data_IF_089473553692
#
_entry.id   IF_089473553692
#
_cell.length_a   1.000
_cell.length_b   1.000
_cell.length_c   1.000
_cell.angle_alpha   90.00
_cell.angle_beta   90.00
_cell.angle_gamma   90.00
#
_symmetry.space_group_name_H-M   'P 1'
#
loop_
_entity.id
_entity.type
_entity.pdbx_description
1 polymer ?
#
# COMPACT_ATOMS: atom_id res chain seq x y z
N UNK A 1 -18.68 -24.22 -13.40
CA UNK A 1 -17.84 -22.80 -13.41
C UNK A 1 -18.00 -21.77 -14.04
N UNK A 2 -18.21 -20.56 -13.51
CA UNK A 2 -18.29 -19.25 -14.45
C UNK A 2 -16.98 -18.86 -15.19
N UNK A 3 -16.23 -19.81 -16.09
CA UNK A 3 -15.13 -19.75 -16.97
C UNK A 3 -15.96 -19.14 -17.75
N UNK A 4 -15.30 -18.17 -18.22
CA UNK A 4 -16.07 -17.72 -19.77
C UNK A 4 -15.24 -18.83 -20.77
N UNK A 5 -16.43 -19.06 -21.64
CA UNK A 5 -16.16 -19.68 -22.21
C UNK A 5 -15.31 -19.85 -24.29
N UNK A 6 -15.05 -18.10 -24.36
CA UNK A 6 -15.25 -17.28 -25.16
C UNK A 6 -14.53 -15.84 -24.46
N UNK A 7 -13.73 -15.25 -25.24
CA UNK A 7 -12.81 -13.98 -25.41
C UNK A 7 -14.08 -12.72 -25.74
N UNK A 8 -15.74 -13.27 -26.28
CA UNK A 8 -16.37 -12.99 -26.61
C UNK A 8 -17.72 -12.61 -25.13
N UNK A 9 -17.33 -13.33 -24.37
CA UNK A 9 -18.08 -13.27 -23.11
C UNK A 9 -18.37 -12.18 -22.21
N UNK A 10 -19.58 -11.35 -22.62
CA UNK A 10 -19.23 -10.01 -22.12
C UNK A 10 -19.53 -10.05 -20.46
N UNK A 11 -19.63 -11.44 -19.41
CA UNK A 11 -19.76 -11.62 -18.30
C UNK A 11 -18.93 -10.87 -17.61
N UNK A 12 -18.30 -9.63 -17.45
CA UNK A 12 -17.01 -9.14 -16.46
C UNK A 12 -16.59 -10.63 -15.67
N UNK A 13 -17.40 -10.29 -14.98
CA UNK A 13 -17.58 -11.29 -13.38
C UNK A 13 -16.96 -13.01 -13.25
N UNK A 14 -16.76 -13.11 -14.84
CA UNK A 14 -16.11 -14.30 -15.37
C UNK A 14 -14.60 -14.34 -15.52
N UNK A 15 -14.42 -12.60 -15.55
CA UNK A 15 -12.79 -12.68 -15.68
C UNK A 15 -11.92 -11.58 -14.58
N UNK A 16 -10.60 -12.15 -14.43
CA UNK A 16 -10.14 -11.36 -13.36
C UNK A 16 -8.60 -11.11 -13.86
N UNK A 17 -8.14 -9.97 -13.40
CA UNK A 17 -6.45 -9.58 -13.50
C UNK A 17 -5.95 -10.59 -12.78
N UNK A 18 -4.76 -11.51 -12.94
CA UNK A 18 -4.18 -12.65 -12.41
C UNK A 18 -3.04 -12.20 -11.08
N UNK A 19 -3.13 -10.85 -10.71
CA UNK A 19 -2.70 -10.44 -10.01
C UNK A 19 -1.37 -9.92 -11.00
N UNK A 20 -0.43 -8.81 -9.69
CA UNK A 20 0.98 -8.33 -10.51
C UNK A 20 1.59 -8.33 -11.19
N UNK A 21 2.00 -9.71 -10.70
CA UNK A 21 3.16 -10.65 -11.27
C UNK A 21 3.44 -10.79 -12.39
N UNK A 22 1.77 -10.81 -13.59
CA UNK A 22 1.83 -11.02 -14.49
C UNK A 22 2.52 -9.91 -15.52
N UNK A 23 3.10 -8.43 -14.56
CA UNK A 23 3.46 -7.61 -15.16
C UNK A 23 4.73 -8.20 -16.50
N UNK A 24 5.63 -8.55 -15.84
CA UNK A 24 6.63 -9.39 -16.74
C UNK A 24 6.44 -9.63 -18.04
N UNK A 25 5.29 -10.57 -18.10
CA UNK A 25 4.63 -11.36 -19.44
C UNK A 25 3.98 -10.03 -20.22
N UNK A 26 3.37 -9.28 -19.60
CA UNK A 26 2.70 -8.52 -20.40
C UNK A 26 3.48 -7.35 -20.95
N UNK A 27 4.36 -6.88 -19.78
CA UNK A 27 5.91 -5.73 -20.71
C UNK A 27 6.18 -6.65 -21.49
N UNK A 28 6.52 -7.27 -22.08
CA UNK A 28 6.93 -8.01 -22.82
C UNK A 28 6.20 -8.30 -24.29
N UNK A 29 4.85 -9.03 -23.81
CA UNK A 29 4.05 -9.38 -25.18
C UNK A 29 3.97 -7.95 -25.63
N UNK A 30 3.29 -6.95 -24.68
CA UNK A 30 2.95 -5.82 -25.60
C UNK A 30 4.27 -4.60 -26.65
N UNK A 31 5.00 -5.54 -26.52
CA UNK A 31 5.97 -4.95 -27.26
C UNK A 31 6.88 -3.46 -26.55
N UNK A 32 6.27 -2.91 -26.00
CA UNK A 32 7.10 -2.15 -24.95
C UNK A 32 8.49 -2.33 -24.55
N UNK A 33 8.43 -3.94 -23.88
CA UNK A 33 9.79 -3.39 -23.67
C UNK A 33 10.85 -3.72 -24.32
N UNK A 34 10.72 -4.04 -25.41
CA UNK A 34 11.77 -3.85 -26.49
C UNK A 34 12.05 -2.48 -26.88
N UNK A 35 10.84 -1.75 -27.15
CA UNK A 35 11.09 -0.04 -27.78
C UNK A 35 11.64 0.42 -26.79
N UNK A 36 11.72 0.09 -24.92
CA UNK A 36 12.37 1.03 -24.36
C UNK A 36 13.57 0.65 -24.17
N UNK A 37 14.27 -0.65 -24.32
CA UNK A 37 15.56 -1.05 -24.52
C UNK A 37 15.79 -0.52 -25.70
N UNK A 38 15.31 -0.89 -26.87
CA UNK A 38 15.72 0.01 -28.33
C UNK A 38 16.29 1.63 -27.78
N UNK A 39 14.92 2.66 -27.05
CA UNK A 39 15.10 3.36 -26.51
C UNK A 39 16.58 3.98 -25.62
N UNK A 40 17.24 3.38 -25.26
CA UNK A 40 18.65 2.95 -24.31
C UNK A 40 18.05 3.36 -22.84
N UNK A 41 16.76 2.73 -22.40
CA UNK A 41 16.52 2.44 -21.22
C UNK A 41 16.95 1.18 -20.47
N UNK A 42 17.46 1.72 -19.15
CA UNK A 42 18.61 0.61 -18.78
C UNK A 42 17.54 -0.56 -17.33
N UNK A 43 16.73 0.29 -16.65
CA UNK A 43 15.74 -0.41 -15.67
C UNK A 43 14.46 0.60 -15.94
N UNK A 44 13.50 -0.16 -15.00
CA UNK A 44 11.88 0.09 -14.76
C UNK A 44 12.03 0.30 -13.01
N UNK A 45 11.40 0.94 -13.05
CA UNK A 45 10.68 1.39 -11.17
C UNK A 45 9.37 1.36 -11.13
N UNK A 46 8.68 0.31 -10.40
CA UNK A 46 7.48 -0.18 -10.77
C UNK A 46 7.11 0.01 -9.09
N UNK A 47 5.88 0.99 -9.12
CA UNK A 47 5.42 1.03 -7.56
C UNK A 47 3.54 1.08 -7.92
N UNK A 48 2.83 1.05 -6.63
CA UNK A 48 2.04 1.11 -6.81
C UNK A 48 1.22 2.31 -6.74
N UNK A 49 -0.07 2.85 -7.59
CA UNK A 49 -0.20 4.07 -7.88
C UNK A 49 -0.87 4.93 -6.31
N UNK A 50 -1.16 3.90 -5.58
CA UNK A 50 -1.90 4.46 -3.95
C UNK A 50 -0.42 4.41 -3.35
N UNK A 51 0.38 4.12 -3.65
CA UNK A 51 1.50 4.64 -2.73
C UNK A 51 1.95 5.97 -3.32
N UNK A 52 1.64 6.78 -2.25
CA UNK A 52 1.86 8.14 -2.57
C UNK A 52 3.80 8.49 -1.99
N UNK A 53 4.49 7.45 -1.67
CA UNK A 53 5.79 7.99 -1.00
C UNK A 53 6.61 7.29 -2.16
N UNK A 54 6.45 6.57 -3.49
CA UNK A 54 6.88 6.00 -3.71
C UNK A 54 7.39 6.86 -5.63
N UNK A 55 8.03 7.89 -4.99
CA UNK A 55 9.00 8.56 -6.05
C UNK A 55 10.30 7.91 -6.43
N UNK A 56 10.81 8.51 -7.79
CA UNK A 56 12.00 8.40 -8.48
C UNK A 56 13.23 8.66 -7.34
N UNK A 57 13.88 7.86 -6.86
CA UNK A 57 14.90 8.21 -5.82
C UNK A 57 16.31 7.78 -6.70
N UNK A 58 17.15 9.33 -6.68
CA UNK A 58 18.13 9.11 -7.20
C UNK A 58 19.42 8.51 -6.55
N UNK A 59 19.30 8.67 -5.29
CA UNK A 59 20.73 7.52 -4.58
C UNK A 59 20.56 6.07 -5.12
N UNK A 60 18.75 5.90 -4.88
CA UNK A 60 18.81 4.58 -5.19
C UNK A 60 19.13 4.06 -6.31
N UNK A 61 18.65 4.86 -7.58
CA UNK A 61 18.84 4.68 -9.05
C UNK A 61 20.67 4.94 -9.51
N UNK A 62 21.44 5.39 -8.55
CA UNK A 62 22.74 5.65 -8.67
C UNK A 62 23.51 4.17 -8.36
N UNK A 63 22.96 3.76 -7.12
CA UNK A 63 23.07 2.36 -6.59
C UNK A 63 23.15 1.30 -7.73
N UNK A 64 21.97 1.05 -8.26
CA UNK A 64 21.54 0.22 -9.67
C UNK A 64 22.41 0.78 -10.64
N UNK A 65 23.09 1.45 -10.71
CA UNK A 65 23.52 2.18 -12.54
C UNK A 65 25.45 1.84 -11.75
N UNK A 66 25.47 2.50 -10.36
CA UNK A 66 27.40 2.14 -10.19
C UNK A 66 27.48 1.83 -8.79
N UNK A 67 27.07 0.86 -8.56
CA UNK A 67 27.26 -0.21 -7.49
C UNK A 67 29.03 -0.27 -6.98
N UNK A 68 28.92 -0.57 -5.45
CA UNK A 68 30.41 -0.75 -5.15
C UNK A 68 31.20 -0.83 -6.26
N UNK A 69 32.99 -0.77 -6.27
CA UNK A 69 33.91 -1.57 -7.35
C UNK A 69 34.00 -2.88 -6.47
N UNK A 70 33.60 -3.93 -7.91
CA UNK A 70 33.81 -5.32 -7.84
C UNK A 70 32.88 -5.80 -7.49
N UNK A 71 31.59 -5.39 -7.69
CA UNK A 71 30.45 -6.24 -7.96
C UNK A 71 29.14 -5.81 -8.99
N UNK A 72 28.54 -6.54 -9.34
CA UNK A 72 27.50 -6.56 -10.32
C UNK A 72 26.55 -6.05 -10.50
N UNK A 73 26.06 -4.72 -11.67
CA UNK A 73 24.61 -4.54 -11.81
C UNK A 73 23.39 -5.04 -11.03
N UNK A 74 22.47 -4.87 -10.39
CA UNK A 74 21.06 -5.64 -9.19
C UNK A 74 20.70 -5.84 -10.70
N UNK A 75 20.19 -7.02 -10.74
CA UNK A 75 19.37 -6.92 -11.82
C UNK A 75 17.68 -6.53 -11.23
N UNK A 76 17.68 -6.80 -10.20
CA UNK A 76 16.29 -6.49 -9.75
C UNK A 76 16.76 -6.24 -7.80
N UNK A 77 15.74 -5.08 -7.91
CA UNK A 77 15.96 -4.06 -6.27
C UNK A 77 14.68 -4.30 -5.75
N UNK A 78 14.55 -4.91 -4.37
CA UNK A 78 13.13 -4.72 -3.47
C UNK A 78 13.55 -3.35 -2.62
N UNK A 79 12.51 -2.24 -2.52
CA UNK A 79 12.41 -1.46 -1.44
C UNK A 79 11.58 -2.13 -0.11
N UNK A 80 12.52 -2.28 1.04
CA UNK A 80 11.91 -2.80 2.31
C UNK A 80 11.63 -1.55 2.91
N UNK A 81 11.01 -1.58 4.14
CA UNK A 81 11.02 -0.68 5.27
C UNK A 81 10.54 -1.54 6.61
N UNK A 82 11.09 -1.13 7.58
CA UNK A 82 10.91 -1.45 9.14
C UNK A 82 9.40 -2.02 9.59
N UNK A 83 9.20 -3.27 9.20
CA UNK A 83 8.07 -3.55 9.99
C UNK A 83 6.99 -2.84 11.35
N UNK A 84 5.98 -2.33 10.93
CA UNK A 84 5.08 -1.90 12.26
C UNK A 84 4.34 -2.62 13.00
N UNK A 85 3.70 -2.15 13.78
CA UNK A 85 2.40 -3.21 14.43
C UNK A 85 1.09 -3.27 13.43
N UNK A 86 1.12 -2.48 12.66
CA UNK A 86 -0.14 -2.06 11.42
C UNK A 86 -0.09 -2.73 10.50
N UNK A 87 1.53 -3.53 10.31
CA UNK A 87 1.56 -4.47 8.67
C UNK A 87 1.80 -5.33 8.96
N UNK A 88 0.33 -6.04 9.33
CA UNK A 88 0.05 -7.10 9.44
C UNK A 88 0.28 -8.14 8.26
N UNK A 89 -0.25 -7.60 7.03
CA UNK A 89 -0.64 -8.27 5.79
C UNK A 89 0.53 -7.98 4.36
N UNK A 90 1.15 -9.06 4.10
CA UNK A 90 2.21 -8.61 3.05
C UNK A 90 3.44 -9.40 3.65
N UNK A 91 4.42 -9.19 2.47
CA UNK A 91 5.43 -10.19 2.55
C UNK A 91 6.86 -9.54 2.92
N UNK A 92 7.69 -10.63 3.45
CA UNK A 92 9.03 -10.10 4.13
C UNK A 92 10.58 -10.92 3.42
N UNK A 93 11.43 -10.08 3.01
CA UNK A 93 12.62 -10.50 1.93
C UNK A 93 12.86 -11.59 3.11
N UNK A 94 13.11 -13.05 2.80
CA UNK A 94 13.69 -13.73 2.95
C UNK A 94 15.46 -13.91 2.28
N UNK A 95 16.22 -15.08 3.16
CA UNK A 95 16.99 -15.78 1.99
C UNK A 95 16.51 -17.53 2.31
N UNK A 96 16.37 -18.45 1.60
CA UNK A 96 16.18 -19.56 1.06
C UNK A 96 16.67 -20.20 -0.32
N UNK A 97 17.42 -21.14 0.12
CA UNK A 97 18.66 -22.14 -0.59
C UNK A 97 19.60 -20.97 -1.50
N UNK A 98 19.94 -19.68 -0.39
CA UNK A 98 21.35 -19.10 -0.91
C UNK A 98 20.29 -18.12 -2.23
N UNK A 99 19.16 -17.70 -2.00
CA UNK A 99 18.76 -17.29 -3.01
C UNK A 99 17.83 -15.95 -2.15
N UNK A 100 17.33 -14.73 -2.55
CA UNK A 100 16.58 -13.74 -1.65
C UNK A 100 15.32 -14.45 -2.67
N UNK A 101 14.28 -14.63 -1.70
CA UNK A 101 12.85 -15.40 -1.86
C UNK A 101 11.64 -13.68 -1.03
N UNK A 102 10.32 -13.33 -1.74
CA UNK A 102 9.48 -12.68 -1.22
C UNK A 102 8.67 -14.02 -0.38
N UNK A 103 8.92 -14.28 0.86
CA UNK A 103 8.02 -14.67 2.04
C UNK A 103 6.71 -14.16 2.21
N UNK A 104 5.16 -14.34 1.48
CA UNK A 104 3.90 -14.11 1.90
C UNK A 104 3.60 -14.86 3.02
N UNK A 105 2.69 -14.41 3.87
CA UNK A 105 1.66 -15.13 4.39
C UNK A 105 0.91 -16.15 4.02
N UNK A 106 0.44 -15.93 2.78
CA UNK A 106 0.03 -17.21 2.32
C UNK A 106 0.70 -18.49 2.02
N UNK A 107 2.13 -18.53 1.76
CA UNK A 107 3.05 -19.47 1.89
C UNK A 107 3.54 -20.10 3.61
N UNK A 108 3.32 -18.96 4.14
CA UNK A 108 3.58 -19.88 6.01
C UNK A 108 2.86 -20.64 6.45
N UNK A 109 3.17 -22.22 6.75
CA UNK A 109 1.83 -22.94 7.58
C UNK A 109 1.26 -22.18 9.00
N UNK A 110 0.37 -22.52 9.00
CA UNK A 110 -0.70 -21.97 9.63
C UNK A 110 -0.06 -21.91 11.39
N UNK A 111 0.62 -23.25 11.60
CA UNK A 111 1.64 -23.23 13.42
C UNK A 111 2.36 -21.70 13.20
N UNK A 112 3.15 -21.70 12.64
CA UNK A 112 4.18 -20.38 12.06
C UNK A 112 3.27 -19.06 11.81
N UNK A 113 2.27 -19.04 11.18
CA UNK A 113 1.72 -17.36 11.10
C UNK A 113 2.44 -16.70 12.25
N UNK A 114 2.01 -17.02 13.56
CA UNK A 114 2.30 -15.94 14.72
C UNK A 114 3.86 -15.37 14.62
N UNK A 115 5.27 -16.53 14.41
CA UNK A 115 6.12 -16.21 14.09
C UNK A 115 6.41 -15.24 12.83
N UNK A 116 5.56 -15.43 11.68
CA UNK A 116 5.79 -14.45 10.70
C UNK A 116 5.03 -13.17 11.12
N UNK A 117 4.53 -13.21 12.08
CA UNK A 117 3.90 -11.48 12.04
C UNK A 117 4.94 -11.17 13.43
N UNK A 118 5.79 -11.85 13.92
CA UNK A 118 6.74 -10.68 15.22
C UNK A 118 7.50 -10.06 14.32
N UNK A 119 7.01 -8.75 14.63
CA UNK A 119 8.74 -7.87 13.88
C UNK A 119 9.58 -8.16 14.87
N UNK A 120 10.01 -9.30 15.81
CA UNK A 120 11.16 -9.54 16.59
C UNK A 120 11.96 -10.56 15.48
N UNK A 121 11.58 -11.37 14.66
CA UNK A 121 12.14 -12.12 13.94
C UNK A 121 12.27 -11.92 12.42
N UNK A 122 11.05 -11.22 11.94
CA UNK A 122 11.04 -10.44 10.38
C UNK A 122 11.07 -8.94 10.61
N UNK A 123 12.01 -8.23 10.66
CA UNK A 123 12.06 -6.81 11.25
C UNK A 123 11.97 -5.71 9.81
N UNK A 124 11.89 -6.66 8.74
CA UNK A 124 11.38 -5.51 7.44
C UNK A 124 10.04 -5.93 6.75
N UNK A 125 9.58 -5.41 6.12
CA UNK A 125 8.10 -5.40 5.44
C UNK A 125 8.51 -5.10 3.67
N UNK A 126 7.83 -5.71 2.84
CA UNK A 126 8.14 -5.25 1.31
C UNK A 126 7.17 -4.51 1.45
N UNK A 127 7.38 -3.05 0.30
CA UNK A 127 7.07 -1.78 -0.03
C UNK A 127 6.51 -2.10 -1.03
N UNK A 128 6.59 -3.08 -1.87
CA UNK A 128 5.92 -3.35 -3.04
C UNK A 128 6.88 -1.91 -4.48
N UNK A 129 7.44 -1.25 -3.70
CA UNK A 129 8.76 -0.56 -4.54
C UNK A 129 9.34 -1.07 -5.43
N UNK A 130 9.35 -1.38 -6.40
CA UNK A 130 10.16 -2.59 -7.20
C UNK A 130 10.97 -1.58 -8.16
N UNK A 131 12.56 -1.97 -8.18
CA UNK A 131 13.56 -1.81 -9.42
C UNK A 131 13.76 -2.98 -10.25
N UNK A 132 13.86 -3.00 -11.22
CA UNK A 132 14.35 -4.40 -12.48
C UNK A 132 14.57 -3.96 -13.59
N UNK A 133 15.90 -4.63 -14.10
CA UNK A 133 16.62 -3.86 -15.11
C UNK A 133 16.00 -4.44 -16.51
N UNK A 134 15.55 -4.12 -17.41
CA UNK A 134 14.77 -4.18 -18.83
C UNK A 134 15.27 -5.55 -19.53
N UNK A 135 16.73 -5.77 -19.12
CA UNK A 135 17.59 -6.66 -20.28
C UNK A 135 16.99 -8.38 -19.68
N UNK A 136 17.19 -8.19 -18.40
CA UNK A 136 16.95 -8.62 -16.87
C UNK A 136 15.17 -9.30 -17.54
N UNK A 137 14.78 -8.51 -17.45
CA UNK A 137 12.70 -8.88 -17.50
C UNK A 137 12.98 -9.63 -19.27
N UNK A 138 13.38 -9.07 -19.87
CA UNK A 138 13.53 -10.01 -21.56
C UNK A 138 14.29 -11.30 -21.15
N UNK A 139 15.54 -11.40 -20.83
CA UNK A 139 15.62 -12.73 -20.63
C UNK A 139 15.04 -13.70 -19.44
N UNK A 140 14.25 -13.46 -18.39
CA UNK A 140 13.78 -14.25 -17.67
C UNK A 140 12.34 -14.64 -18.38
N UNK A 141 11.63 -13.73 -19.23
CA UNK A 141 10.99 -14.18 -19.66
C UNK A 141 11.32 -14.80 -21.02
N UNK A 142 11.87 -14.22 -21.97
CA UNK A 142 12.24 -15.26 -22.85
C UNK A 142 12.74 -17.12 -22.64
N UNK A 143 13.55 -16.94 -21.55
CA UNK A 143 13.39 -18.11 -21.07
C UNK A 143 12.76 -18.74 -20.41
N UNK A 144 11.66 -18.61 -20.02
CA UNK A 144 10.39 -18.70 -19.21
C UNK A 144 11.32 -19.48 -17.91
N UNK A 145 12.05 -18.59 -17.40
CA UNK A 145 12.48 -18.42 -16.13
C UNK A 145 12.17 -18.14 -14.80
N UNK A 146 10.60 -17.63 -15.22
CA UNK A 146 9.85 -16.94 -13.88
C UNK A 146 8.97 -18.00 -13.26
N UNK A 147 9.63 -18.24 -12.01
CA UNK A 147 9.12 -18.90 -11.08
C UNK A 147 8.12 -18.51 -10.27
N UNK A 148 7.25 -17.75 -10.41
CA UNK A 148 6.43 -17.22 -8.97
C UNK A 148 5.54 -18.05 -8.10
N UNK A 149 5.67 -17.73 -7.00
CA UNK A 149 4.63 -18.63 -6.48
C UNK A 149 2.78 -18.01 -6.55
N UNK A 150 2.23 -18.62 -6.62
CA UNK A 150 0.71 -19.08 -6.61
C UNK A 150 0.15 -18.62 -5.84
N UNK A 151 -0.72 -17.52 -5.65
CA UNK A 151 -1.76 -17.18 -4.80
C UNK A 151 -2.71 -17.34 -5.01
N UNK A 152 -3.83 -18.75 -4.32
CA UNK A 152 -4.80 -19.07 -4.09
C UNK A 152 -5.91 -18.05 -3.43
N UNK A 153 -6.67 -17.73 -4.62
CA UNK A 153 -7.76 -16.57 -3.65
C UNK A 153 -9.23 -16.89 -3.84
N UNK A 154 -9.46 -17.35 -2.19
CA UNK A 154 -11.12 -18.22 -2.61
C UNK A 154 -12.08 -16.25 -2.84
N UNK A 155 -12.91 -16.50 -3.70
CA UNK A 155 -13.89 -15.36 -3.91
C UNK A 155 -15.28 -15.87 -3.83
N UNK A 156 -16.13 -14.87 -3.10
CA UNK A 156 -17.60 -15.20 -3.29
C UNK A 156 -18.12 -13.73 -4.41
N UNK A 157 -18.67 -14.23 -5.45
CA UNK A 157 -19.50 -13.39 -6.29
C UNK A 157 -20.73 -13.01 -5.88
N UNK A 158 -20.75 -11.87 -6.02
CA UNK A 158 -22.42 -11.17 -6.07
C UNK A 158 -23.47 -12.05 -6.61
N UNK A 159 -23.53 -13.13 -7.61
CA UNK A 159 -24.66 -13.90 -8.27
C UNK A 159 -24.60 -14.97 -6.90
N UNK A 160 -23.96 -14.84 -5.54
CA UNK A 160 -24.01 -16.02 -4.85
C UNK A 160 -23.09 -17.33 -5.21
N UNK A 161 -21.96 -16.88 -5.86
CA UNK A 161 -20.92 -18.42 -5.96
C UNK A 161 -19.66 -18.12 -5.54
N UNK A 162 -18.93 -19.15 -5.07
CA UNK A 162 -17.78 -19.57 -4.56
C UNK A 162 -16.43 -19.97 -5.84
N UNK A 163 -16.46 -18.95 -6.43
CA UNK A 163 -14.43 -19.41 -7.23
C UNK A 163 -13.51 -19.24 -6.63
N UNK A 164 -12.51 -19.65 -7.44
CA UNK A 164 -10.92 -19.15 -7.28
C UNK A 164 -10.67 -18.72 -8.42
N UNK A 165 -10.02 -17.48 -7.34
CA UNK A 165 -8.37 -16.76 -8.47
C UNK A 165 -7.00 -17.11 -8.33
N UNK A 166 -6.69 -17.64 -9.02
CA UNK A 166 -4.98 -17.86 -9.01
C UNK A 166 -4.04 -16.51 -9.58
N UNK A 167 -3.41 -16.20 -8.74
CA UNK A 167 -2.65 -14.70 -8.79
C UNK A 167 -1.23 -14.74 -8.76
N UNK A 168 0.14 -14.37 -9.18
CA UNK A 168 1.14 -13.62 -8.76
C UNK A 168 1.67 -12.55 -8.37
N UNK A 169 2.59 -12.73 -7.21
CA UNK A 169 2.96 -11.41 -7.24
C UNK A 169 4.17 -10.73 -8.11
N UNK A 170 4.62 -9.67 -8.08
CA UNK A 170 5.93 -9.25 -9.05
C UNK A 170 7.11 -9.29 -8.01
N UNK A 171 6.92 -8.96 -6.56
CA UNK A 171 8.20 -9.14 -5.64
C UNK A 171 7.92 -10.98 -5.33
N UNK A 172 7.96 -11.49 -6.02
CA UNK A 172 8.13 -12.90 -6.00
C UNK A 172 9.17 -13.38 -6.99
N UNK A 173 9.10 -12.82 -8.37
CA UNK A 173 10.30 -13.29 -9.36
C UNK A 173 11.55 -12.19 -8.79
N UNK A 174 11.57 -11.79 -7.68
CA UNK A 174 13.00 -11.63 -7.19
C UNK A 174 14.00 -12.69 -7.22
N UNK A 175 13.71 -13.69 -7.06
CA UNK A 175 14.41 -15.00 -7.13
C UNK A 175 14.72 -15.64 -8.40
N UNK A 176 14.59 -15.08 -9.63
CA UNK A 176 14.48 -15.43 -11.06
C UNK A 176 16.01 -14.19 -11.23
N UNK A 177 16.31 -13.58 -10.72
CA UNK A 177 17.06 -12.12 -11.07
C UNK A 177 18.26 -12.05 -10.64
N UNK A 178 19.36 -11.83 -11.09
CA UNK A 178 20.59 -12.10 -10.80
C UNK A 178 20.97 -10.71 -9.85
N UNK A 179 22.16 -11.26 -9.09
CA UNK A 179 22.24 -9.87 -7.90
C UNK A 179 21.46 -9.15 -7.32
N UNK A 180 20.04 -10.02 -7.12
CA UNK A 180 19.14 -9.54 -6.40
C UNK A 180 19.27 -9.14 -4.97
N UNK A 181 18.89 -8.20 -4.53
CA UNK A 181 18.97 -7.43 -3.21
C UNK A 181 17.41 -6.32 -3.17
N UNK A 182 17.91 -6.60 -1.75
CA UNK A 182 16.88 -5.41 -0.96
C UNK A 182 17.61 -4.42 -0.24
N UNK A 183 16.80 -3.37 -0.23
CA UNK A 183 17.26 -2.09 0.45
C UNK A 183 16.75 -1.52 0.99
N UNK A 184 16.35 -1.09 2.81
CA UNK A 184 15.74 -0.52 3.57
C UNK A 184 15.68 1.00 3.90
N UNK A 185 14.29 1.45 3.40
CA UNK A 185 14.63 2.71 2.46
C UNK A 185 13.73 3.19 4.09
N UNK A 186 13.58 4.34 4.25
CA UNK A 186 12.87 5.71 5.15
C UNK A 186 11.09 5.20 4.72
N UNK A 187 10.49 4.94 6.08
CA UNK A 187 8.95 4.95 5.70
C UNK A 187 8.01 6.00 4.99
N UNK A 188 8.79 7.03 4.82
CA UNK A 188 8.37 8.23 3.93
C UNK A 188 8.13 7.70 2.70
N UNK A 189 8.93 6.45 1.92
CA UNK A 189 8.54 6.19 0.43
C UNK A 189 7.55 4.96 0.55
N UNK A 190 7.40 4.43 2.03
CA UNK A 190 5.79 3.54 1.55
C UNK A 190 4.48 4.31 2.83
N UNK A 191 3.74 5.37 1.61
CA UNK A 191 2.97 5.48 2.25
C UNK A 191 1.62 5.24 1.25
N UNK A 192 0.97 4.30 1.37
CA UNK A 192 -0.09 3.58 0.83
C UNK A 192 -1.45 4.32 1.53
N UNK A 193 -2.48 4.53 0.29
CA UNK A 193 -3.84 4.93 0.97
C UNK A 193 -4.86 3.85 0.48
N UNK A 194 -5.01 3.18 1.74
CA UNK A 194 -6.26 1.90 1.13
C UNK A 194 -7.44 2.10 1.80
N UNK A 195 -7.89 3.10 2.91
CA UNK A 195 -8.83 3.31 3.44
C UNK A 195 -9.08 4.93 3.60
N UNK A 196 -10.31 5.87 3.56
CA UNK A 196 -10.35 6.81 3.68
C UNK A 196 -9.66 7.50 5.27
N UNK A 197 -9.52 6.36 6.02
CA UNK A 197 -8.37 6.99 7.42
C UNK A 197 -7.17 7.61 7.14
N UNK A 198 -6.54 7.36 5.95
CA UNK A 198 -5.14 7.65 4.77
C UNK A 198 -5.79 8.58 4.14
N UNK A 199 -6.51 8.81 3.75
CA UNK A 199 -6.91 9.70 2.57
C UNK A 199 -6.95 11.08 3.71
N UNK A 200 -7.70 11.16 5.22
CA UNK A 200 -7.83 12.13 5.85
C UNK A 200 -6.38 12.63 6.65
N UNK A 201 -5.53 11.51 6.61
CA UNK A 201 -4.30 11.91 6.78
C UNK A 201 -3.35 12.78 5.81
N UNK A 202 -3.29 12.21 4.36
CA UNK A 202 -3.28 12.85 3.34
C UNK A 202 -3.88 14.71 3.00
N UNK A 203 -4.89 14.54 3.93
CA UNK A 203 -5.97 15.68 3.00
C UNK A 203 -5.33 17.03 3.94
N UNK A 204 -5.04 16.33 5.47
CA UNK A 204 -4.75 17.69 6.45
C UNK A 204 -3.19 18.46 6.37
N UNK A 205 -3.44 19.27 6.75
CA UNK A 205 -2.23 20.18 7.26
C UNK A 205 -0.72 18.95 7.81
N UNK A 206 -0.81 17.90 7.77
CA UNK A 206 0.41 16.69 8.78
C UNK A 206 0.81 16.77 6.76
N UNK A 207 0.19 16.74 5.77
CA UNK A 207 1.28 16.92 4.97
C UNK A 207 1.07 18.53 4.08
N UNK A 208 2.77 18.47 3.54
CA UNK A 208 3.03 19.72 2.58
C UNK A 208 2.68 18.95 1.39
N UNK A 209 2.21 19.55 0.39
CA UNK A 209 2.54 19.21 -1.46
C UNK A 209 3.15 20.12 -1.98
N UNK A 210 4.11 19.74 -3.17
CA UNK A 210 4.92 19.89 -3.65
C UNK A 210 5.20 18.74 -4.73
N UNK A 211 5.30 20.03 -5.72
CA UNK A 211 5.23 19.44 -7.42
C UNK A 211 4.49 17.60 -7.53
N UNK A 212 3.53 17.46 -6.58
CA UNK A 212 2.69 16.52 -6.51
C UNK A 212 3.55 15.46 -5.82
N UNK A 213 4.33 15.37 -5.05
CA UNK A 213 5.23 14.79 -3.86
C UNK A 213 4.62 15.16 -2.55
N UNK A 214 4.48 14.46 -1.72
CA UNK A 214 3.62 14.46 -0.27
C UNK A 214 5.38 14.36 0.57
N UNK A 215 4.88 15.23 1.33
CA UNK A 215 6.06 15.42 2.99
C UNK A 215 5.92 16.14 3.69
N UNK A 216 5.95 14.89 4.98
CA UNK A 216 5.70 15.68 6.38
C UNK A 216 5.68 16.95 6.56
N UNK A 217 4.58 17.73 7.48
CA UNK A 217 4.93 19.28 7.68
C UNK A 217 5.99 19.21 8.30
N UNK A 218 7.14 20.08 8.36
CA UNK A 218 7.73 20.91 9.04
C UNK A 218 7.43 21.15 10.12
N UNK A 219 6.25 21.78 10.45
CA UNK A 219 5.62 22.33 11.95
C UNK A 219 5.53 21.11 12.70
N UNK A 220 5.41 19.46 11.99
CA UNK A 220 4.83 18.38 12.84
C UNK A 220 6.07 18.68 14.44
N UNK A 221 5.74 18.52 15.34
CA UNK A 221 6.86 17.81 16.28
C UNK A 221 7.52 16.85 16.42
N UNK A 222 7.10 15.77 16.25
CA UNK A 222 6.75 14.22 15.80
C UNK A 222 7.42 13.35 14.39
N UNK A 223 8.39 12.77 14.27
CA UNK A 223 8.31 12.58 12.72
C UNK A 223 7.42 11.37 12.82
N UNK A 224 6.44 10.91 13.58
CA UNK A 224 5.79 9.60 13.54
C UNK A 224 4.38 10.24 13.26
N UNK A 225 3.93 9.17 12.08
CA UNK A 225 2.39 9.66 11.44
C UNK A 225 0.87 9.20 12.77
N UNK A 226 0.31 10.38 13.17
CA UNK A 226 -0.46 9.61 13.93
C UNK A 226 -1.51 8.38 13.18
N UNK A 227 -2.00 7.98 14.64
CA UNK A 227 -2.55 6.77 14.15
C UNK A 227 -4.50 7.22 13.91
N UNK A 228 -4.97 6.78 12.85
CA UNK A 228 -6.30 7.21 12.55
C UNK A 228 -7.08 5.82 12.25
N UNK A 229 -8.28 5.74 12.85
CA UNK A 229 -8.92 4.72 12.72
C UNK A 229 -10.77 5.59 12.49
N UNK A 230 -11.44 5.53 11.71
CA UNK A 230 -12.52 5.60 11.27
C UNK A 230 -13.59 4.70 10.89
N UNK A 231 -14.62 4.86 11.12
CA UNK A 231 -15.53 3.53 11.89
C UNK A 231 -16.03 3.26 9.93
N UNK A 232 -17.03 2.46 9.94
CA UNK A 232 -17.74 2.04 8.68
C UNK A 232 -18.76 3.54 7.81
N UNK A 233 -19.05 4.07 8.88
CA UNK A 233 -19.65 5.02 8.15
C UNK A 233 -18.86 6.16 7.30
N UNK A 234 -17.73 5.63 7.12
CA UNK A 234 -16.88 6.43 6.22
C UNK A 234 -15.83 5.50 5.36
N UNK A 235 -16.42 4.62 5.03
CA UNK A 235 -15.81 3.39 4.01
C UNK A 235 -15.79 4.24 2.94
N UNK A 236 -17.10 4.67 2.46
CA UNK A 236 -17.17 5.38 0.88
C UNK A 236 -16.92 6.55 0.91
N UNK A 237 -15.99 6.99 -0.09
CA UNK A 237 -15.08 8.43 0.08
C UNK A 237 -16.36 9.28 -0.11
N UNK A 238 -17.87 8.86 -0.72
CA UNK A 238 -18.75 9.98 -0.68
C UNK A 238 -19.20 10.68 0.47
N UNK A 239 -18.91 9.64 1.46
CA UNK A 239 -19.59 9.56 2.83
C UNK A 239 -18.41 10.51 3.45
N UNK A 240 -17.49 9.86 3.51
CA UNK A 240 -16.31 10.58 4.26
C UNK A 240 -16.20 11.90 4.07
N UNK A 241 -16.07 12.39 2.55
CA UNK A 241 -16.45 14.09 2.29
C UNK A 241 -17.85 14.28 2.96
N UNK A 242 -18.76 13.95 2.97
CA UNK A 242 -19.60 15.04 3.66
C UNK A 242 -19.80 14.89 4.72
N UNK A 243 -19.17 13.96 5.46
CA UNK A 243 -19.49 14.04 7.03
C UNK A 243 -18.32 14.89 7.21
N UNK A 244 -17.14 15.75 6.47
CA UNK A 244 -15.92 16.26 6.57
C UNK A 244 -16.20 17.84 6.61
N UNK A 245 -17.16 18.70 6.86
CA UNK A 245 -17.50 20.45 5.97
C UNK A 245 -16.16 20.58 5.82
N UNK A 246 -14.82 20.34 6.39
CA UNK A 246 -13.48 20.62 6.27
C UNK A 246 -12.76 19.81 6.91
N UNK A 247 -11.11 19.65 6.57
CA UNK A 247 -10.71 18.84 6.77
C UNK A 247 -9.94 19.12 8.06
N UNK A 248 -9.54 18.79 9.32
CA UNK A 248 -9.53 19.13 10.58
C UNK A 248 -7.87 19.29 10.54
N UNK A 249 -7.43 20.07 11.26
CA UNK A 249 -5.65 20.24 11.68
C UNK A 249 -6.05 19.41 12.81
N UNK A 250 -4.54 18.33 12.36
CA UNK A 250 -4.05 17.25 12.87
C UNK A 250 -3.04 17.00 13.58
N UNK A 251 -1.80 18.41 12.97
CA UNK A 251 -0.78 18.76 13.11
C UNK A 251 -0.13 18.10 14.68
N UNK A 252 -0.58 18.30 15.48
CA UNK A 252 -0.51 17.89 16.70
C UNK A 252 -1.35 16.50 17.40
N UNK A 253 -1.90 15.72 16.78
CA UNK A 253 -2.69 14.61 16.53
C UNK A 253 -1.66 13.06 17.15
N UNK A 254 -1.86 12.11 17.74
CA UNK A 254 -1.02 11.32 17.83
C UNK A 254 -2.35 9.81 17.55
N UNK A 255 -3.35 10.11 18.30
CA UNK A 255 -4.75 8.50 17.89
C UNK A 255 -5.82 9.66 17.75
N UNK A 256 -6.62 9.01 16.46
CA UNK A 256 -7.92 9.38 16.71
C UNK A 256 -8.59 8.28 15.96
N UNK A 257 -9.74 7.88 16.93
CA UNK A 257 -10.84 6.40 16.43
C UNK A 257 -12.16 7.55 16.58
N UNK A 258 -12.56 7.06 15.68
CA UNK A 258 -14.12 7.90 14.85
C UNK A 258 -15.00 6.02 14.69
N UNK A 259 -15.95 6.32 15.88
CA UNK A 259 -17.20 5.28 15.65
C UNK A 259 -18.80 5.47 15.26
N UNK A 260 -19.42 5.24 14.42
CA UNK A 260 -21.04 5.18 14.52
C UNK A 260 -21.32 6.92 13.28
N UNK A 261 -22.36 7.21 13.01
CA UNK A 261 -23.04 8.59 12.92
C UNK A 261 -21.96 10.04 13.33
N UNK A 262 -20.82 10.11 12.69
CA UNK A 262 -20.24 11.22 13.41
C UNK A 262 -20.23 12.00 12.23
N UNK A 263 -19.73 13.69 12.32
CA UNK A 263 -20.29 14.85 11.29
C UNK A 263 -18.97 15.40 12.32
N UNK A 264 -18.36 16.00 10.86
CA UNK A 264 -17.44 17.16 11.75
C UNK A 264 -17.58 18.86 10.90
N UNK A 265 -17.66 19.54 11.76
CA UNK A 265 -18.04 21.36 10.99
C UNK A 265 -16.85 21.38 10.58
N UNK A 266 -16.61 22.96 10.10
CA UNK A 266 -14.99 23.74 9.70
C UNK A 266 -14.05 24.03 10.65
N UNK A 267 -13.07 23.93 10.55
CA UNK A 267 -12.25 24.66 11.39
C UNK A 267 -11.90 23.66 12.75
N UNK A 268 -12.31 22.66 12.42
CA UNK A 268 -12.01 21.60 13.83
C UNK A 268 -10.36 21.22 14.23
N UNK A 269 -10.23 21.10 15.34
CA UNK A 269 -8.62 20.31 15.83
C UNK A 269 -8.47 19.80 16.67
N UNK A 270 -7.90 18.53 16.30
CA UNK A 270 -7.61 17.35 17.35
C UNK A 270 -6.24 17.16 17.54
N UNK A 271 -6.22 16.89 18.92
CA UNK A 271 -4.73 17.09 19.50
C UNK A 271 -4.28 15.10 20.47
N UNK A 272 -3.52 15.25 20.42
CA UNK A 272 -3.36 14.03 21.39
C UNK A 272 -3.84 12.94 21.04
N UNK A 273 -4.54 11.93 21.68
CA UNK A 273 -5.56 10.68 21.76
C UNK A 273 -6.99 11.38 22.00
N UNK A 274 -8.00 11.24 20.79
CA UNK A 274 -8.96 11.50 20.36
C UNK A 274 -10.50 10.48 20.42
N UNK A 275 -10.83 9.90 20.93
CA UNK A 275 -11.78 8.87 20.60
C UNK A 275 -13.87 9.54 20.65
N UNK A 276 -14.16 9.32 19.49
CA UNK A 276 -15.47 9.67 19.49
C UNK A 276 -16.34 8.67 19.01
N UNK A 277 -17.77 8.46 20.04
CA UNK A 277 -17.99 7.04 19.86
C UNK A 277 -19.45 7.56 19.99
N UNK A 278 -20.19 7.60 18.54
CA UNK A 278 -21.49 7.72 18.65
C UNK A 278 -22.07 6.20 18.57
N UNK A 279 -23.00 5.46 19.67
CA UNK A 279 -23.55 4.89 19.35
C UNK A 279 -24.65 4.21 18.36
N UNK A 280 -25.46 2.76 17.94
CA UNK A 280 -25.75 2.68 17.55
C UNK A 280 -27.54 3.36 17.48
N UNK A 281 -27.75 3.94 16.34
CA UNK A 281 -28.77 4.68 16.43
C UNK A 281 -28.65 6.53 16.65
N UNK A 282 -27.61 6.76 17.65
CA UNK A 282 -26.90 8.05 18.08
C UNK A 282 -26.51 8.60 16.81
N UNK A 283 -26.55 9.84 16.79
CA UNK A 283 -25.77 10.92 15.64
C UNK A 283 -25.00 11.82 16.89
N UNK A 284 -23.38 12.05 16.42
CA UNK A 284 -22.91 13.76 16.73
C UNK A 284 -22.22 14.39 15.54
N UNK A 285 -22.97 15.56 16.26
CA UNK A 285 -22.02 16.25 14.94
C UNK A 285 -21.13 17.35 16.32
N UNK A 286 -20.14 17.55 15.66
CA UNK A 286 -18.90 18.08 15.98
C UNK A 286 -19.10 19.55 15.60
N UNK A 287 -19.58 20.46 16.58
CA UNK A 287 -19.56 22.07 15.94
C UNK A 287 -18.65 22.46 15.11
N UNK A 288 -18.87 23.86 14.30
CA UNK A 288 -17.24 23.84 13.60
C UNK A 288 -16.77 24.82 14.66
N UNK A 289 -15.44 24.67 14.53
CA UNK A 289 -14.04 25.21 15.44
C UNK A 289 -14.08 24.75 16.61
N UNK A 290 -14.35 23.50 16.73
CA UNK A 290 -14.17 22.65 18.04
C UNK A 290 -12.73 22.18 18.31
N UNK A 291 -12.11 22.41 19.29
CA UNK A 291 -10.89 21.78 19.88
C UNK A 291 -11.61 20.53 20.57
N UNK A 292 -11.00 19.49 19.97
CA UNK A 292 -10.70 18.40 21.02
C UNK A 292 -9.41 17.86 21.56
N UNK A 293 -8.63 17.80 22.57
CA UNK A 293 -7.36 17.61 22.86
C UNK A 293 -7.59 16.48 24.23
N UNK A 294 -7.70 15.53 23.68
CA UNK A 294 -7.18 14.11 24.75
C UNK A 294 -8.52 13.70 25.37
N UNK A 295 -9.55 13.76 24.38
CA UNK A 295 -10.92 13.36 24.82
C UNK A 295 -11.38 12.35 24.45
N UNK A 296 -12.20 11.58 25.17
CA UNK A 296 -13.41 10.71 24.39
C UNK A 296 -14.78 10.88 24.31
N UNK A 297 -15.09 11.49 23.63
CA UNK A 297 -16.46 12.26 23.12
C UNK A 297 -17.59 10.86 22.96
N UNK A 298 -18.48 10.84 23.53
CA UNK A 298 -19.74 9.91 23.31
C UNK A 298 -21.32 10.55 23.52
N UNK A 299 -22.09 9.62 22.82
CA UNK A 299 -23.61 10.61 23.08
C UNK A 299 -24.30 10.60 22.25
N UNK A 300 -25.07 11.57 21.94
CA UNK A 300 -25.73 12.48 20.90
C UNK A 300 -26.11 13.79 21.07
N UNK A 301 -25.74 13.98 19.77
CA UNK A 301 -25.92 15.65 19.78
C UNK A 301 -26.32 15.78 18.05
N UNK A 302 -27.21 16.20 17.98
CA UNK A 302 -27.83 16.70 16.52
C UNK A 302 -27.84 18.72 16.46
N UNK A 303 -26.85 18.90 15.56
CA UNK A 303 -26.95 20.53 15.55
C UNK A 303 -27.43 20.96 14.26
N UNK A 304 -28.39 21.75 13.96
CA UNK A 304 -29.42 21.88 13.07
C UNK A 304 -29.25 23.57 12.73
N UNK A 305 -29.62 24.21 11.71
CA UNK A 305 -29.28 25.11 11.19
C UNK A 305 -30.26 26.03 11.72
N UNK A 306 -30.24 27.04 12.30
CA UNK A 306 -31.53 28.54 12.51
C UNK A 306 -32.25 29.37 11.87
#
# INVERSE_FOLDING_TARGET
MPIAKSLNDSDIECWYPPGHGNFYEALYNSGLLNKFIADGKEYCFLSNIDNMGATVDFSILNFLLNPPDGTENPEFLMEVTNKTRADVKGGTLIQYDDKPMLLEIAQVPKEYVDEFKSINKFRIFNTNNLWAKLSAIKRVVENNELEMEVIVNPKHLDRGLDVIQLETAAGAAVKNFKNACGINVPRSRFLPVKKCSDLLLLMSNLYDIDHGSLTLSEQRSFPTTPLVKLGSSFDKVSDFLKRFEGIPDILELDHLTVSGDVWFGKGVTLKGTVIIIANHGDRIDIPPGSVLENKIVSGNLRILEH
#
